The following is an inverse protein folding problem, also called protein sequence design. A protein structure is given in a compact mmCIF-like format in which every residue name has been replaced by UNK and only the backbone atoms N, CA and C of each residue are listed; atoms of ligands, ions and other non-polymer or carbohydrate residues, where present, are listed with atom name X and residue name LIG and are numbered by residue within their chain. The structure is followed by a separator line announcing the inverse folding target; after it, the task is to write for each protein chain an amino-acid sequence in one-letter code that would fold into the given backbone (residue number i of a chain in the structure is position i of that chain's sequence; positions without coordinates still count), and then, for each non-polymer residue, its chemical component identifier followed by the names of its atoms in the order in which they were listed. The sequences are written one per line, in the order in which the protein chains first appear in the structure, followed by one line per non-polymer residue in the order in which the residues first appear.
data_IF_563841441923
#
_entry.id   IF_563841441923
#
_cell.length_a   1.000
_cell.length_b   1.000
_cell.length_c   1.000
_cell.angle_alpha   90.00
_cell.angle_beta   90.00
_cell.angle_gamma   90.00
#
_symmetry.space_group_name_H-M   'P 1'
#
loop_
_entity.id
_entity.type
_entity.pdbx_description
1 polymer ?
#
# COMPACT_ATOMS: atom_id res chain seq x y z
N UNK A 1 -8.94 12.91 8.03
CA UNK A 1 -8.77 12.48 6.39
C UNK A 1 -8.09 11.09 6.74
N UNK A 2 -9.03 9.82 6.04
CA UNK A 2 -8.85 8.68 6.18
C UNK A 2 -7.99 7.95 4.93
N UNK A 3 -6.93 7.40 4.94
CA UNK A 3 -5.46 7.12 4.02
C UNK A 3 -5.35 5.94 3.83
N UNK A 4 -5.79 5.01 2.51
CA UNK A 4 -4.96 3.80 2.70
C UNK A 4 -3.78 3.16 2.25
N UNK A 5 -2.85 3.04 3.11
CA UNK A 5 -1.75 2.23 2.52
C UNK A 5 -1.46 0.97 2.14
N UNK A 6 -1.10 0.69 0.96
CA UNK A 6 -1.10 -0.97 0.55
C UNK A 6 0.66 -0.80 0.57
N UNK A 7 1.10 -2.19 0.55
CA UNK A 7 2.32 -3.20 0.62
C UNK A 7 2.34 -4.25 0.18
N UNK A 8 2.67 -4.19 -1.69
CA UNK A 8 2.31 -5.73 -2.18
C UNK A 8 3.70 -5.91 -2.46
N UNK A 9 3.99 -7.29 -1.71
CA UNK A 9 5.59 -7.90 -1.89
C UNK A 9 4.93 -9.74 -2.68
N UNK A 10 6.37 -10.22 -2.82
CA UNK A 10 6.10 -10.59 -3.21
C UNK A 10 5.46 -12.15 -3.64
N UNK A 11 4.56 -12.20 -2.04
CA UNK A 11 3.94 -13.27 -1.37
C UNK A 11 2.62 -12.86 -0.56
N UNK A 12 3.21 -11.70 0.10
CA UNK A 12 1.75 -11.07 0.67
C UNK A 12 1.76 -9.57 0.37
N UNK A 13 0.46 -9.06 0.70
CA UNK A 13 -0.07 -7.68 0.45
C UNK A 13 -0.66 -7.74 2.02
N UNK A 14 -0.19 -6.16 2.02
CA UNK A 14 -0.26 -5.78 3.83
C UNK A 14 -1.05 -4.71 3.30
N UNK A 15 -1.65 -3.95 4.35
CA UNK A 15 -2.51 -2.63 4.26
C UNK A 15 -2.69 -2.50 5.73
N UNK A 16 -2.82 -0.97 5.64
CA UNK A 16 -3.02 0.52 6.36
C UNK A 16 -4.32 1.06 6.06
N UNK A 17 -5.00 1.43 7.44
CA UNK A 17 -5.68 2.79 7.30
C UNK A 17 -5.42 3.47 8.37
N UNK A 18 -5.08 4.71 7.98
CA UNK A 18 -4.44 5.73 8.58
C UNK A 18 -5.54 7.20 8.93
N UNK A 19 -5.53 7.63 10.01
CA UNK A 19 -6.01 9.08 10.17
C UNK A 19 -5.01 9.57 10.44
N UNK A 20 -4.60 11.04 10.36
CA UNK A 20 -3.56 11.76 10.73
C UNK A 20 -2.44 10.68 11.11
N UNK A 21 -1.97 10.83 12.35
CA UNK A 21 -0.89 9.83 12.90
C UNK A 21 -1.28 8.42 13.48
N UNK A 22 -2.41 8.35 12.82
CA UNK A 22 -2.91 7.10 14.00
C UNK A 22 -3.32 5.86 13.05
N UNK A 23 -2.90 4.64 13.34
CA UNK A 23 -3.42 3.74 12.70
C UNK A 23 -4.79 2.77 13.33
N UNK A 24 -6.05 3.04 11.74
CA UNK A 24 -7.12 2.66 12.18
C UNK A 24 -7.35 1.01 11.89
N UNK A 25 -6.66 0.41 10.94
CA UNK A 25 -7.27 -0.66 11.04
C UNK A 25 -5.69 -1.38 9.93
N UNK A 26 -5.33 -2.28 10.04
CA UNK A 26 -4.27 -2.89 9.05
C UNK A 26 -4.69 -4.43 9.28
N UNK A 27 -3.97 -4.94 8.14
CA UNK A 27 -3.91 -6.54 7.97
C UNK A 27 -3.02 -6.84 7.09
N UNK A 28 -2.70 -8.43 6.86
CA UNK A 28 -1.62 -8.71 5.98
C UNK A 28 -2.28 -10.18 5.68
N UNK A 29 -2.46 -10.60 4.29
CA UNK A 29 -2.74 -11.89 3.67
C UNK A 29 -1.41 -12.31 2.72
N UNK A 30 -1.77 -13.76 2.60
CA UNK A 30 -1.11 -13.73 1.42
C UNK A 30 -2.02 -13.90 0.26
N UNK A 31 -1.03 -13.15 -1.31
CA UNK A 31 -1.87 -13.19 -2.45
C UNK A 31 -1.80 -14.77 -3.26
N UNK A 32 -1.15 -15.45 -3.15
CA UNK A 32 -0.76 -16.28 -3.96
C UNK A 32 -0.38 -16.59 -5.21
N UNK A 33 0.37 -15.28 -5.65
CA UNK A 33 0.96 -14.95 -6.67
C UNK A 33 -0.49 -13.94 -7.79
N UNK A 34 -1.43 -13.31 -7.24
CA UNK A 34 -2.70 -12.99 -7.56
C UNK A 34 -2.81 -12.04 -6.36
N UNK A 35 -2.45 -10.49 -6.40
CA UNK A 35 -2.48 -9.61 -5.92
C UNK A 35 -3.70 -8.68 -5.46
N UNK A 36 -4.26 -8.64 -7.19
CA UNK A 36 -5.27 -8.08 -7.55
C UNK A 36 -6.52 -8.84 -7.28
N UNK A 37 -6.83 -10.06 -7.18
CA UNK A 37 -7.66 -10.94 -7.06
C UNK A 37 -8.45 -10.63 -5.80
N UNK A 38 -6.84 -10.95 -4.72
CA UNK A 38 -6.83 -10.68 -3.17
C UNK A 38 -7.35 -9.00 -2.93
N UNK A 39 -7.09 -7.97 -3.89
CA UNK A 39 -7.95 -6.98 -3.05
C UNK A 39 -8.88 -6.62 -3.88
N UNK A 40 -9.55 -7.47 -4.87
CA UNK A 40 -10.68 -7.60 -4.97
C UNK A 40 -11.62 -7.79 -3.95
N UNK A 41 -11.11 -8.81 -3.67
CA UNK A 41 -11.95 -9.33 -2.25
C UNK A 41 -12.31 -8.30 -1.00
N UNK A 42 -11.31 -6.76 -0.76
CA UNK A 42 -11.03 -6.11 -0.20
C UNK A 42 -11.81 -4.77 -0.29
N UNK A 43 -11.94 -4.45 -2.14
CA UNK A 43 -12.28 -3.27 -2.54
C UNK A 43 -13.72 -2.66 -1.69
N UNK A 44 -14.51 -3.52 -1.40
CA UNK A 44 -15.78 -3.29 -1.01
C UNK A 44 -15.63 -2.61 0.71
N UNK A 45 -14.68 -3.46 0.85
CA UNK A 45 -14.44 -2.92 2.74
C UNK A 45 -13.82 -1.44 2.67
N UNK A 46 -13.03 -1.38 2.06
CA UNK A 46 -12.31 -0.35 1.60
C UNK A 46 -13.33 1.17 1.24
N UNK A 47 -14.59 0.93 0.34
CA UNK A 47 -15.40 1.60 -0.20
C UNK A 47 -16.52 2.31 1.35
N UNK A 48 -16.62 1.12 2.13
CA UNK A 48 -17.44 1.28 3.18
C UNK A 48 -16.33 2.47 3.80
N UNK A 49 -14.94 2.33 3.88
CA UNK A 49 -14.19 3.46 4.97
C UNK A 49 -14.34 4.86 4.65
N UNK A 50 -14.60 4.96 3.43
CA UNK A 50 -14.86 6.51 2.60
C UNK A 50 -13.23 7.24 2.81
N UNK A 51 -12.54 6.12 2.21
CA UNK A 51 -11.05 6.72 1.89
C UNK A 51 -10.85 7.73 1.02
N UNK A 52 -9.91 8.45 1.54
CA UNK A 52 -9.57 10.23 0.40
C UNK A 52 -8.46 10.00 -0.15
N UNK A 53 -7.21 9.12 0.19
CA UNK A 53 -6.25 9.14 -0.53
C UNK A 53 -5.60 7.44 -0.78
N UNK A 54 -4.94 6.81 -1.54
CA UNK A 54 -4.16 5.74 -1.37
C UNK A 54 -3.04 5.53 -2.25
N UNK A 55 -2.06 5.05 -1.20
CA UNK A 55 -0.67 5.22 -1.50
C UNK A 55 -0.63 3.61 -1.81
N UNK A 56 0.54 3.32 -2.55
CA UNK A 56 0.40 1.76 -3.41
C UNK A 56 2.33 1.59 -2.97
N UNK A 57 2.95 0.95 -2.63
CA UNK A 57 4.55 0.31 -2.80
C UNK A 57 4.10 -0.82 -3.01
N UNK A 58 4.92 -1.40 -4.32
CA UNK A 58 4.87 -2.66 -4.99
C UNK A 58 6.10 -3.37 -5.45
N UNK A 59 6.13 -4.39 -5.31
CA UNK A 59 7.43 -5.14 -6.11
C UNK A 59 6.74 -5.78 -7.59
N UNK A 60 5.41 -5.70 -8.24
CA UNK A 60 4.98 -6.32 -8.75
C UNK A 60 5.59 -5.86 -10.20
N UNK A 61 5.35 -7.14 -11.33
CA UNK A 61 5.71 -5.92 -12.60
C UNK A 61 4.18 -5.38 -12.99
N UNK A 62 4.52 -5.13 -14.59
CA UNK A 62 4.21 -3.90 -14.93
C UNK A 62 2.15 -4.04 -15.19
N UNK A 63 2.28 -5.45 -15.46
CA UNK A 63 0.85 -6.09 -15.79
C UNK A 63 0.00 -6.30 -14.36
N UNK A 64 0.60 -6.63 -13.42
CA UNK A 64 0.02 -6.89 -12.18
C UNK A 64 -0.57 -5.12 -11.14
N UNK A 65 0.82 -4.46 -11.72
CA UNK A 65 0.51 -3.22 -10.88
C UNK A 65 -0.81 -2.65 -11.99
N UNK A 66 -0.55 -2.71 -13.06
CA UNK A 66 -2.13 -1.74 -13.62
C UNK A 66 -3.57 -2.70 -13.43
N UNK A 67 -3.13 -3.82 -13.16
CA UNK A 67 -4.53 -4.29 -12.77
C UNK A 67 -5.04 -4.00 -11.41
N UNK A 68 -4.29 -3.42 -10.67
CA UNK A 68 -4.16 -3.25 -9.21
C UNK A 68 -4.39 -1.59 -9.31
N UNK A 69 -3.53 -0.89 -10.32
CA UNK A 69 -4.45 0.34 -10.50
C UNK A 69 -6.12 0.16 -10.61
N UNK A 70 -6.48 -0.38 -11.39
CA UNK A 70 -7.91 -0.39 -12.01
C UNK A 70 -8.70 -0.69 -11.10
N UNK A 71 -8.23 -2.21 -10.17
CA UNK A 71 -9.40 -1.49 -8.90
C UNK A 71 -9.29 -0.69 -8.05
N UNK A 72 -8.09 -0.25 -7.95
CA UNK A 72 -8.49 0.78 -7.21
C UNK A 72 -8.77 2.22 -7.51
N UNK A 73 -9.18 2.33 -8.61
CA UNK A 73 -9.70 3.54 -9.30
C UNK A 73 -11.17 3.38 -8.81
N UNK A 74 -11.76 2.16 -9.32
CA UNK A 74 -13.20 2.38 -8.31
C UNK A 74 -13.57 3.31 -7.11
N UNK A 75 -12.58 3.40 -6.37
CA UNK A 75 -12.80 3.79 -5.17
C UNK A 75 -12.96 5.51 -5.29
N UNK A 76 -12.49 6.18 -6.75
CA UNK A 76 -12.58 7.86 -6.83
C UNK A 76 -11.85 8.58 -6.01
N UNK A 77 -10.51 8.50 -5.52
CA UNK A 77 -9.25 9.08 -4.91
C UNK A 77 -8.27 8.52 -5.35
N UNK A 78 -7.49 10.10 -5.27
CA UNK A 78 -6.40 9.89 -5.29
C UNK A 78 -5.43 8.83 -5.72
N UNK A 79 -4.63 8.33 -6.29
CA UNK A 79 -3.76 6.87 -6.09
C UNK A 79 -2.23 7.63 -6.55
N UNK A 80 -1.43 7.55 -5.38
CA UNK A 80 0.09 7.59 -5.44
C UNK A 80 0.73 6.25 -5.59
N UNK A 81 1.66 5.85 -6.48
CA UNK A 81 1.92 4.95 -6.86
C UNK A 81 3.82 4.41 -6.54
N UNK A 82 4.31 4.07 -5.38
CA UNK A 82 5.75 4.34 -5.70
C UNK A 82 6.24 3.01 -6.09
N UNK A 83 7.26 2.99 -6.69
CA UNK A 83 7.79 2.07 -7.48
C UNK A 83 9.02 1.21 -6.31
N UNK A 84 9.49 0.62 -5.77
CA UNK A 84 10.42 -0.21 -4.91
C UNK A 84 11.60 -0.25 -5.70
N UNK A 85 12.44 0.28 -5.67
CA UNK A 85 13.53 0.31 -6.57
C UNK A 85 14.59 -0.49 -5.29
N UNK A 86 15.66 -1.65 -5.97
CA UNK A 86 17.02 -2.35 -5.26
C UNK A 86 17.62 -1.32 -4.46
N UNK A 87 17.77 0.18 -4.86
CA UNK A 87 18.19 0.99 -3.64
C UNK A 87 17.82 0.74 -2.49
N UNK A 88 16.64 0.99 -1.78
CA UNK A 88 16.22 0.57 -0.91
C UNK A 88 16.94 -0.34 0.15
N UNK A 89 17.81 -0.83 -0.55
CA UNK A 89 18.45 -1.82 0.40
C UNK A 89 19.03 -1.05 2.05
N UNK A 90 19.67 -0.14 1.47
CA UNK A 90 20.70 0.35 2.20
C UNK A 90 19.67 0.70 3.48
N UNK A 91 18.44 1.31 3.13
CA UNK A 91 17.83 1.51 4.17
C UNK A 91 16.88 0.11 5.22
N UNK A 92 17.32 -0.61 4.84
CA UNK A 92 16.54 -1.98 4.91
C UNK A 92 17.38 -2.16 6.60
N UNK A 93 18.98 -1.76 6.77
CA UNK A 93 19.43 -2.26 7.57
C UNK A 93 19.42 -1.45 8.87
N UNK A 94 18.09 -1.69 9.75
CA UNK A 94 17.76 -1.46 11.00
C UNK A 94 16.71 -1.68 11.04
N UNK A 95 15.73 -2.20 10.64
CA UNK A 95 14.58 -2.56 10.49
C UNK A 95 14.09 -4.33 10.85
N UNK A 96 13.88 -4.43 11.98
CA UNK A 96 13.73 -6.19 12.34
C UNK A 96 12.56 -6.82 11.92
N UNK A 97 11.34 -5.56 11.74
CA UNK A 97 9.84 -6.04 11.52
C UNK A 97 9.62 -5.52 10.26
N UNK A 98 9.46 -6.12 9.62
CA UNK A 98 9.21 -5.82 7.74
C UNK A 98 7.64 -5.53 7.73
N UNK A 99 6.65 -5.57 8.54
CA UNK A 99 5.64 -4.65 8.78
C UNK A 99 6.02 -3.10 9.35
N UNK A 100 6.79 -2.66 10.02
CA UNK A 100 7.04 -1.28 10.49
C UNK A 100 7.91 -0.75 9.01
N UNK A 101 8.93 -1.77 8.42
CA UNK A 101 9.35 -0.71 7.14
C UNK A 101 8.55 -0.28 6.10
N UNK A 102 7.38 -1.50 6.18
CA UNK A 102 5.96 -1.15 4.62
C UNK A 102 5.57 0.86 5.45
N UNK A 103 5.25 0.80 6.96
CA UNK A 103 4.55 2.14 6.96
C UNK A 103 5.47 3.37 7.13
N UNK A 104 6.82 2.62 7.43
CA UNK A 104 7.56 3.84 7.50
C UNK A 104 8.11 4.34 6.15
N UNK A 105 8.56 3.37 4.99
CA UNK A 105 8.41 3.58 3.68
C UNK A 105 7.51 4.91 3.32
N UNK A 106 5.84 4.75 3.51
CA UNK A 106 5.00 5.50 3.19
C UNK A 106 4.96 6.90 3.98
N UNK A 107 5.22 6.99 5.28
CA UNK A 107 5.78 8.21 6.25
C UNK A 107 6.89 9.42 5.50
N UNK A 108 7.90 8.82 4.99
CA UNK A 108 8.96 9.07 4.12
C UNK A 108 8.74 9.65 3.08
N UNK A 109 7.84 8.89 2.14
CA UNK A 109 7.09 9.17 0.90
C UNK A 109 6.00 10.99 1.13
N UNK A 110 5.37 10.65 2.12
CA UNK A 110 4.35 11.48 2.57
C UNK A 110 5.47 13.30 2.87
N UNK A 111 6.36 12.19 3.82
CA UNK A 111 7.23 13.69 3.88
C UNK A 111 7.39 14.26 3.08
N UNK A 112 8.32 13.57 1.59
CA UNK A 112 8.71 14.28 0.62
C UNK A 112 7.84 14.71 0.01
N UNK A 113 6.42 14.61 -0.40
CA UNK A 113 4.99 15.13 -0.82
C UNK A 113 4.42 16.03 -0.24
N UNK A 114 4.86 16.43 1.13
CA UNK A 114 4.46 17.82 1.40
C UNK A 114 5.48 19.00 1.87
N UNK A 115 6.56 18.61 1.26
CA UNK A 115 7.63 19.91 1.35
C UNK A 115 7.52 19.99 -0.89
#
# INVERSE_FOLDING_TARGET
MKNLWLDIGNTRLKYWITQEDQILEQGAELHLQSPADLLLGLIQHFKNLNIQQIGVSSVQDKKNNDRIRRLLKSLNVPIIFAQVQANYAGLQCGYEQPEQLGIDRWLQVLAVARD
#
